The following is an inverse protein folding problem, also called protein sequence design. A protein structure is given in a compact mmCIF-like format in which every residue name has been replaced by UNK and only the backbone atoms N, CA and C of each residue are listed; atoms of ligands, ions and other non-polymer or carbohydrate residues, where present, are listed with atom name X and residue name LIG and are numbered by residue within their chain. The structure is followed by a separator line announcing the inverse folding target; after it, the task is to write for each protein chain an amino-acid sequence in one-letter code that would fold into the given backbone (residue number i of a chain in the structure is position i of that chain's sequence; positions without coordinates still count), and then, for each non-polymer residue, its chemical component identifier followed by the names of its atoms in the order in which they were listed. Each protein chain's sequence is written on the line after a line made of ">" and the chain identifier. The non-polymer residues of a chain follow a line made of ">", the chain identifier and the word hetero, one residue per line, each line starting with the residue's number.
data_IF_013350170803
#
_entry.id   IF_013350170803
#
_cell.length_a   1.000
_cell.length_b   1.000
_cell.length_c   1.000
_cell.angle_alpha   90.00
_cell.angle_beta   90.00
_cell.angle_gamma   90.00
#
_symmetry.space_group_name_H-M   'P 1'
#
loop_
_entity.id
_entity.type
_entity.pdbx_description
1 polymer ?
#
# COMPACT_ATOMS: atom_id res chain seq x y z
N UNK A 1 2.50 -22.67 -25.89
CA UNK A 1 3.77 -22.82 -24.66
C UNK A 1 2.87 -22.44 -23.46
N UNK A 2 2.42 -23.05 -22.49
CA UNK A 2 2.10 -22.06 -20.88
C UNK A 2 3.22 -21.20 -21.12
N UNK A 3 2.86 -19.94 -20.19
CA UNK A 3 3.81 -18.86 -19.55
C UNK A 3 4.99 -19.15 -18.48
N UNK A 4 6.03 -18.78 -17.85
CA UNK A 4 6.81 -19.24 -17.42
C UNK A 4 6.77 -19.37 -16.09
N UNK A 5 6.13 -20.74 -15.64
CA UNK A 5 6.45 -21.43 -14.48
C UNK A 5 7.24 -21.88 -14.10
N UNK A 6 8.06 -21.09 -13.27
CA UNK A 6 9.51 -20.81 -12.85
C UNK A 6 9.93 -20.88 -11.68
N UNK A 7 11.31 -21.60 -10.54
CA UNK A 7 11.11 -21.82 -9.31
C UNK A 7 11.63 -20.80 -8.48
N UNK A 8 10.92 -21.11 -7.21
CA UNK A 8 11.69 -20.35 -5.47
C UNK A 8 12.56 -19.81 -6.01
N UNK A 9 12.79 -18.31 -4.96
CA UNK A 9 14.10 -17.84 -4.76
C UNK A 9 14.69 -17.13 -5.51
N UNK A 10 14.24 -16.94 -6.87
CA UNK A 10 15.10 -16.12 -8.01
C UNK A 10 15.28 -14.69 -7.83
N UNK A 11 16.68 -13.85 -7.96
CA UNK A 11 16.46 -12.46 -7.76
C UNK A 11 16.87 -12.19 -9.18
N UNK A 12 16.00 -10.81 -8.99
CA UNK A 12 16.27 -10.40 -10.50
C UNK A 12 15.99 -8.83 -10.47
N UNK A 13 16.75 -8.09 -11.83
CA UNK A 13 16.75 -6.95 -11.77
C UNK A 13 16.00 -6.51 -13.61
N UNK A 14 14.95 -5.91 -13.68
CA UNK A 14 14.81 -5.72 -14.51
C UNK A 14 14.94 -4.01 -15.26
N UNK A 15 16.21 -4.43 -16.14
CA UNK A 15 16.27 -3.33 -17.59
C UNK A 15 15.72 -2.77 -18.49
N UNK A 16 15.25 -1.99 -18.75
CA UNK A 16 14.50 -0.96 -19.95
C UNK A 16 12.48 -1.07 -20.27
N UNK A 17 11.89 -0.52 -20.73
CA UNK A 17 10.88 -0.08 -21.10
C UNK A 17 9.69 -1.18 -21.87
N UNK A 18 10.17 -2.33 -21.25
CA UNK A 18 8.98 -3.52 -21.67
C UNK A 18 8.18 -3.79 -20.11
N UNK A 19 6.52 -3.79 -20.51
CA UNK A 19 5.74 -3.83 -19.60
C UNK A 19 5.76 -5.48 -19.44
N UNK A 20 6.66 -5.73 -18.41
CA UNK A 20 6.99 -7.59 -17.83
C UNK A 20 5.59 -8.01 -17.04
N UNK A 21 4.67 -8.39 -17.67
CA UNK A 21 3.79 -9.02 -17.53
C UNK A 21 4.34 -10.16 -17.06
N UNK A 22 3.69 -10.63 -15.47
CA UNK A 22 4.40 -11.56 -14.66
C UNK A 22 3.23 -12.36 -14.19
N UNK A 23 3.53 -13.80 -13.72
CA UNK A 23 2.37 -14.36 -12.77
C UNK A 23 3.45 -15.21 -11.77
N UNK A 24 3.25 -15.50 -10.95
CA UNK A 24 3.97 -15.78 -9.65
C UNK A 24 3.49 -16.85 -8.94
N UNK A 25 3.70 -18.21 -8.66
CA UNK A 25 2.62 -19.15 -8.34
C UNK A 25 3.80 -19.31 -6.49
N UNK A 26 4.86 -18.92 -6.28
CA UNK A 26 5.69 -19.03 -5.23
C UNK A 26 6.25 -17.43 -4.69
N UNK A 27 7.69 -17.33 -4.43
CA UNK A 27 8.58 -16.38 -3.53
C UNK A 27 9.24 -15.95 -4.97
N UNK A 28 8.94 -14.60 -5.15
CA UNK A 28 9.69 -13.43 -6.13
C UNK A 28 10.48 -12.01 -5.60
N UNK A 29 11.44 -12.47 -5.68
CA UNK A 29 12.64 -11.53 -5.43
C UNK A 29 13.32 -10.32 -6.26
N UNK A 30 12.57 -9.63 -6.22
CA UNK A 30 12.99 -8.75 -7.08
C UNK A 30 14.10 -7.36 -6.61
N UNK A 31 15.21 -6.92 -7.17
CA UNK A 31 15.95 -5.64 -7.10
C UNK A 31 15.11 -4.50 -7.47
N UNK A 32 15.85 -4.34 -8.19
CA UNK A 32 15.60 -2.92 -9.44
C UNK A 32 14.63 -2.88 -10.47
N UNK A 33 13.82 -2.30 -10.46
CA UNK A 33 12.93 -1.40 -11.61
C UNK A 33 12.80 -0.33 -12.19
N UNK A 34 13.85 0.09 -13.13
CA UNK A 34 14.20 1.52 -13.72
C UNK A 34 13.03 2.12 -14.73
N UNK A 35 12.02 1.25 -15.08
CA UNK A 35 10.56 2.23 -15.50
C UNK A 35 9.48 1.87 -14.86
N UNK A 36 8.54 0.45 -15.82
CA UNK A 36 7.26 0.17 -15.80
C UNK A 36 7.24 -1.44 -15.30
N UNK A 37 6.59 -1.61 -13.93
CA UNK A 37 6.72 -3.26 -13.88
C UNK A 37 4.87 -3.48 -13.82
N UNK A 38 4.38 -4.52 -14.77
CA UNK A 38 2.72 -4.94 -14.28
C UNK A 38 2.56 -5.97 -14.17
N UNK A 39 2.99 -6.82 -12.68
CA UNK A 39 2.74 -7.72 -11.95
C UNK A 39 1.02 -8.14 -12.21
N UNK A 40 0.57 -9.39 -12.53
CA UNK A 40 -0.78 -9.84 -12.36
C UNK A 40 -0.97 -10.59 -10.72
N UNK A 41 -0.74 -11.43 -10.89
CA UNK A 41 -0.71 -12.74 -9.55
C UNK A 41 0.56 -12.63 -9.12
N UNK A 42 0.43 -12.92 -7.65
CA UNK A 42 1.47 -13.38 -6.90
C UNK A 42 0.95 -14.14 -5.70
N UNK A 43 0.71 -15.21 -5.80
CA UNK A 43 0.51 -16.33 -4.56
C UNK A 43 0.72 -16.31 -3.24
N UNK A 44 2.13 -16.68 -3.08
CA UNK A 44 2.82 -16.89 -2.03
C UNK A 44 3.57 -15.27 -1.43
N UNK A 45 4.40 -14.84 -2.32
CA UNK A 45 4.98 -13.73 -1.73
C UNK A 45 5.77 -12.73 -2.90
N UNK A 46 5.30 -11.70 -2.96
CA UNK A 46 6.25 -10.30 -3.87
C UNK A 46 7.37 -9.86 -2.94
N UNK A 47 8.35 -9.71 -2.94
CA UNK A 47 9.16 -8.41 -2.37
C UNK A 47 10.10 -7.50 -3.46
N UNK A 48 10.05 -6.58 -3.63
CA UNK A 48 10.47 -5.60 -4.02
C UNK A 48 11.14 -4.73 -3.02
N UNK A 49 12.35 -4.65 -3.78
CA UNK A 49 13.66 -2.62 -2.99
C UNK A 49 13.17 -1.82 -3.40
N UNK A 50 13.48 -1.62 -4.98
CA UNK A 50 13.31 -0.38 -5.66
C UNK A 50 12.99 0.02 -7.01
N UNK A 51 11.68 0.66 -7.29
CA UNK A 51 11.37 0.71 -8.27
C UNK A 51 11.47 2.53 -8.44
N UNK A 52 11.81 3.24 -9.80
CA UNK A 52 11.91 4.55 -9.99
C UNK A 52 10.84 4.82 -10.91
N UNK A 53 10.06 4.68 -11.82
CA UNK A 53 8.93 5.44 -12.10
C UNK A 53 7.56 4.44 -11.91
N UNK A 54 7.35 3.30 -12.34
CA UNK A 54 5.86 2.66 -11.90
C UNK A 54 5.99 1.21 -11.52
N UNK A 55 5.25 0.83 -10.46
CA UNK A 55 4.51 -0.36 -10.21
C UNK A 55 3.41 -0.17 -10.38
N UNK A 56 2.76 -1.13 -10.94
CA UNK A 56 1.08 -1.79 -10.86
C UNK A 56 1.65 -3.30 -10.72
N UNK A 57 0.75 -3.53 -9.39
CA UNK A 57 0.58 -5.02 -9.06
C UNK A 57 -1.72 -5.05 -8.91
N UNK A 58 -1.57 -6.38 -9.89
CA UNK A 58 -3.08 -6.54 -9.92
C UNK A 58 -3.66 -7.28 -8.52
N UNK A 59 -3.65 -8.56 -8.28
CA UNK A 59 -3.64 -9.74 -7.38
C UNK A 59 -2.41 -10.00 -6.41
N UNK A 60 -2.58 -9.86 -5.21
CA UNK A 60 -1.60 -10.82 -4.18
C UNK A 60 -2.49 -11.45 -3.12
N UNK A 61 -2.11 -12.35 -2.88
CA UNK A 61 -2.97 -13.57 -2.10
C UNK A 61 -2.41 -13.27 -1.00
N UNK A 62 -0.98 -14.22 -0.33
CA UNK A 62 -0.48 -13.75 0.94
C UNK A 62 0.10 -12.81 0.95
N UNK A 63 1.20 -12.41 0.37
CA UNK A 63 2.10 -11.22 0.90
C UNK A 63 2.75 -10.18 -0.33
N UNK A 64 2.31 -8.67 0.02
CA UNK A 64 3.55 -7.73 -0.68
C UNK A 64 4.32 -7.54 0.38
N UNK A 65 5.95 -7.18 0.18
CA UNK A 65 6.11 -6.18 0.95
C UNK A 65 7.31 -5.19 -0.57
N UNK A 66 7.47 -4.27 -0.27
CA UNK A 66 7.74 -2.76 -0.93
C UNK A 66 9.01 -2.11 -0.15
N UNK A 67 9.52 -2.12 -0.36
CA UNK A 67 10.93 -0.72 0.47
C UNK A 67 10.47 0.55 -0.41
N UNK A 68 11.52 0.95 -1.38
CA UNK A 68 11.04 2.02 -1.91
C UNK A 68 10.64 2.11 -3.22
N UNK A 69 9.47 3.30 -3.42
CA UNK A 69 8.99 3.53 -4.87
C UNK A 69 8.87 4.92 -4.84
N UNK A 70 9.76 5.80 -5.93
CA UNK A 70 9.79 7.09 -6.00
C UNK A 70 8.28 7.38 -6.62
N UNK A 71 8.47 7.64 -7.82
CA UNK A 71 6.94 8.41 -8.48
C UNK A 71 5.81 7.76 -7.79
N UNK A 72 5.59 6.42 -8.27
CA UNK A 72 3.89 5.38 -8.49
C UNK A 72 4.05 4.25 -7.94
N UNK A 73 3.22 3.85 -6.79
CA UNK A 73 2.43 2.46 -6.72
C UNK A 73 1.07 2.66 -7.44
N UNK A 74 0.84 1.38 -7.58
CA UNK A 74 -0.49 1.36 -8.26
C UNK A 74 -1.10 -0.43 -7.36
N UNK A 75 -2.03 -0.67 -6.59
CA UNK A 75 -2.11 -1.64 -6.14
C UNK A 75 -3.89 -2.03 -6.00
N UNK A 76 -4.45 -2.79 -6.63
CA UNK A 76 -6.22 -2.95 -6.98
C UNK A 76 -6.38 -4.05 -5.57
N UNK A 77 -5.75 -5.41 -5.29
CA UNK A 77 -5.98 -6.28 -4.69
C UNK A 77 -4.96 -6.62 -3.67
N UNK A 78 -5.52 -6.81 -2.18
CA UNK A 78 -4.35 -7.94 -1.45
C UNK A 78 -4.81 -8.01 -0.72
N UNK A 79 -5.04 -9.62 -0.56
CA UNK A 79 -5.80 -10.68 0.57
C UNK A 79 -5.25 -10.38 1.79
N UNK A 80 -4.29 -11.29 2.31
CA UNK A 80 -3.50 -11.00 3.94
C UNK A 80 -2.95 -9.95 4.51
N UNK A 81 -1.64 -9.06 3.31
CA UNK A 81 -0.71 -8.33 3.91
C UNK A 81 -0.03 -7.56 2.59
N UNK A 82 0.11 -6.52 3.10
CA UNK A 82 0.93 -5.63 2.68
C UNK A 82 1.60 -5.25 3.77
N UNK A 83 3.12 -4.63 3.23
CA UNK A 83 3.62 -3.61 3.99
C UNK A 83 4.71 -2.92 3.14
N UNK A 84 4.17 -1.22 3.16
CA UNK A 84 5.34 -0.42 2.33
C UNK A 84 6.22 0.14 3.20
N UNK A 85 7.63 0.75 3.10
CA UNK A 85 8.43 1.63 3.80
C UNK A 85 8.12 2.98 3.16
N UNK A 86 8.57 3.23 1.96
CA UNK A 86 9.00 4.81 1.55
C UNK A 86 8.04 4.59 0.22
N UNK A 87 7.25 5.67 -0.06
CA UNK A 87 6.70 6.48 -0.95
C UNK A 87 6.82 8.11 -1.05
N UNK A 88 7.89 8.51 -2.24
CA UNK A 88 7.64 9.78 -2.02
C UNK A 88 6.62 10.83 -2.77
N UNK A 89 6.26 10.44 -4.24
CA UNK A 89 5.20 11.19 -4.51
C UNK A 89 3.91 10.38 -4.19
N UNK A 90 3.50 9.03 -4.76
CA UNK A 90 2.38 8.75 -4.83
C UNK A 90 1.87 7.02 -4.49
N UNK A 91 0.99 6.62 -3.53
CA UNK A 91 0.34 5.36 -3.40
C UNK A 91 -0.89 5.47 -3.81
N UNK A 92 -1.50 4.54 -4.10
CA UNK A 92 -3.10 4.09 -4.50
C UNK A 92 -3.19 2.42 -4.32
N UNK A 93 -4.35 2.32 -3.40
CA UNK A 93 -4.58 0.66 -3.61
C UNK A 93 -5.90 0.61 -3.27
N UNK A 94 -6.86 -0.21 -3.71
CA UNK A 94 -8.22 -0.34 -3.89
C UNK A 94 -8.61 -1.06 -2.62
N UNK A 95 -8.69 -1.95 -2.89
CA UNK A 95 -8.97 -3.04 -1.59
C UNK A 95 -7.96 -3.87 -0.99
N UNK A 96 -7.95 -3.79 0.52
CA UNK A 96 -6.65 -5.01 1.16
C UNK A 96 -7.41 -5.48 2.33
N UNK A 97 -8.18 -6.43 2.38
CA UNK A 97 -8.81 -7.72 3.72
C UNK A 97 -7.80 -7.28 4.82
N UNK A 98 -7.06 -8.19 5.14
CA UNK A 98 -6.59 -8.20 6.34
C UNK A 98 -5.35 -7.52 6.81
N UNK A 99 -4.57 -6.86 6.03
CA UNK A 99 -3.44 -6.31 6.99
C UNK A 99 -2.69 -5.30 5.94
N UNK A 100 -3.10 -3.78 6.19
CA UNK A 100 -2.63 -2.84 5.44
C UNK A 100 -1.34 -2.11 6.53
N UNK A 101 -0.17 -2.28 6.11
CA UNK A 101 0.72 -1.01 6.96
C UNK A 101 1.77 -0.34 6.51
N UNK A 102 1.82 1.10 6.88
CA UNK A 102 2.35 1.76 5.77
C UNK A 102 3.15 2.47 6.79
N UNK A 103 4.82 3.11 6.51
CA UNK A 103 5.46 3.20 7.72
C UNK A 103 5.65 5.11 7.13
N UNK A 104 6.20 5.38 6.14
CA UNK A 104 6.31 6.75 5.11
C UNK A 104 5.73 6.85 4.06
N UNK A 105 4.80 8.18 3.56
CA UNK A 105 4.22 8.49 2.08
C UNK A 105 4.25 10.22 2.37
N UNK A 106 5.12 10.40 1.70
CA UNK A 106 5.50 12.48 1.50
C UNK A 106 4.54 13.04 0.68
N UNK A 107 3.90 12.59 -0.61
CA UNK A 107 3.05 13.62 -0.72
C UNK A 107 1.58 13.12 -0.54
N UNK A 108 1.05 11.95 -1.27
CA UNK A 108 0.00 11.37 -1.03
C UNK A 108 -0.37 9.95 -1.06
N UNK A 109 -1.34 9.63 -0.01
CA UNK A 109 -1.73 8.59 -0.43
C UNK A 109 -3.38 8.43 -0.93
N UNK A 110 -3.83 7.07 -1.28
CA UNK A 110 -5.19 7.18 -1.18
C UNK A 110 -5.69 5.68 -1.13
N UNK A 111 -6.30 5.47 0.00
CA UNK A 111 -7.03 4.09 -0.05
C UNK A 111 -8.46 3.98 -0.31
N UNK A 112 -9.28 3.38 -1.23
CA UNK A 112 -10.57 2.88 -0.72
C UNK A 112 -11.00 1.99 0.50
N UNK A 113 -10.73 0.86 0.06
CA UNK A 113 -11.30 -0.03 1.22
C UNK A 113 -10.33 -0.94 1.63
N UNK A 114 -10.42 -0.74 3.58
CA UNK A 114 -9.90 -1.98 3.91
C UNK A 114 -10.46 -2.50 5.33
N UNK A 115 -10.68 -4.01 5.13
CA UNK A 115 -11.79 -4.63 5.89
C UNK A 115 -10.92 -4.61 7.67
N UNK A 116 -9.91 -5.08 8.12
CA UNK A 116 -9.99 -5.33 9.25
C UNK A 116 -8.97 -4.23 9.82
N UNK A 117 -7.98 -3.93 9.01
CA UNK A 117 -6.53 -2.87 9.71
C UNK A 117 -5.72 -2.28 8.80
N UNK A 118 -6.04 -1.01 9.04
CA UNK A 118 -4.72 0.08 8.85
C UNK A 118 -3.96 0.28 9.77
N UNK A 119 -2.53 0.37 9.45
CA UNK A 119 -1.61 1.27 10.46
C UNK A 119 -0.84 2.31 9.33
N UNK A 120 -0.76 3.14 9.36
CA UNK A 120 0.26 4.24 9.57
C UNK A 120 0.99 5.02 10.34
N UNK A 121 2.05 5.47 10.24
CA UNK A 121 2.92 5.92 10.82
C UNK A 121 2.89 7.61 10.14
N UNK A 122 3.36 7.98 9.31
CA UNK A 122 3.39 9.62 9.07
C UNK A 122 3.44 9.65 7.66
N UNK A 123 2.31 10.53 7.25
CA UNK A 123 1.70 11.34 6.20
C UNK A 123 2.06 12.77 6.27
N UNK A 124 3.09 13.44 4.85
CA UNK A 124 2.93 14.60 5.39
C UNK A 124 2.42 15.34 4.53
N UNK A 125 1.93 15.30 3.44
CA UNK A 125 0.51 16.09 2.38
C UNK A 125 -0.69 15.41 2.78
N UNK A 126 -0.89 14.64 2.51
CA UNK A 126 -2.24 14.06 2.10
C UNK A 126 -2.43 12.90 2.15
N UNK A 127 -3.25 12.05 3.20
CA UNK A 127 -3.75 10.73 3.45
C UNK A 127 -5.52 11.12 3.38
N UNK A 128 -6.07 10.22 2.25
CA UNK A 128 -7.30 10.09 1.86
C UNK A 128 -7.66 8.61 1.70
N UNK A 129 -8.76 8.10 3.04
CA UNK A 129 -9.34 6.96 2.55
C UNK A 129 -10.97 6.59 2.58
N UNK A 130 -11.78 5.84 1.68
CA UNK A 130 -12.72 6.38 1.93
C UNK A 130 -13.56 5.12 3.10
N UNK A 131 -13.65 4.06 3.36
CA UNK A 131 -14.27 3.19 3.94
C UNK A 131 -12.77 2.38 4.62
N UNK A 132 -13.10 1.93 5.68
CA UNK A 132 -12.37 1.56 6.92
C UNK A 132 -13.22 0.48 7.70
N UNK A 133 -13.68 -0.62 7.79
CA UNK A 133 -14.58 -0.99 8.71
C UNK A 133 -13.98 -1.67 10.46
N UNK A 134 -12.83 -2.48 10.68
CA UNK A 134 -12.66 -2.51 11.88
C UNK A 134 -11.45 -1.48 12.41
N UNK A 135 -10.71 -1.22 11.87
CA UNK A 135 -9.42 -0.58 12.17
C UNK A 135 -8.15 0.09 11.80
N UNK A 136 -8.54 1.47 11.93
CA UNK A 136 -7.95 2.40 11.37
C UNK A 136 -6.53 3.06 12.32
N UNK A 137 -5.07 3.12 12.74
CA UNK A 137 -4.31 3.86 13.43
C UNK A 137 -3.61 4.31 12.97
N UNK A 138 -3.41 5.58 13.01
CA UNK A 138 -2.60 6.87 12.55
C UNK A 138 -1.63 7.43 13.65
N UNK A 139 -0.23 7.66 13.30
CA UNK A 139 0.39 8.61 14.22
C UNK A 139 0.17 10.00 13.90
N UNK A 140 0.92 9.95 13.17
CA UNK A 140 1.42 11.47 12.04
C UNK A 140 0.19 12.09 11.21
N UNK A 141 -0.22 13.02 10.96
CA UNK A 141 -0.51 13.53 9.67
C UNK A 141 -0.49 14.93 9.29
N UNK A 142 0.98 15.50 8.30
CA UNK A 142 0.85 17.04 8.99
C UNK A 142 -0.43 18.17 8.12
N UNK A 143 -0.42 18.10 6.78
CA UNK A 143 -1.55 18.54 6.27
C UNK A 143 -2.92 18.25 6.46
N UNK A 144 -3.23 17.14 6.02
CA UNK A 144 -4.31 16.81 5.53
C UNK A 144 -5.10 14.96 5.60
N UNK A 145 -5.75 14.80 6.76
CA UNK A 145 -6.35 13.58 6.51
C UNK A 145 -8.30 13.86 6.11
N UNK A 146 -8.51 12.70 5.38
CA UNK A 146 -9.93 13.02 5.34
C UNK A 146 -10.09 11.76 4.83
N UNK A 147 -11.64 11.00 6.20
CA UNK A 147 -11.51 10.00 5.84
C UNK A 147 -13.24 9.95 5.56
N UNK A 148 -13.66 9.07 5.10
CA UNK A 148 -15.21 9.09 4.68
C UNK A 148 -16.11 8.82 5.51
N UNK A 149 -15.69 7.23 5.43
CA UNK A 149 -16.72 6.30 7.08
C UNK A 149 -15.71 5.20 7.34
N UNK A 150 -16.10 4.96 8.65
CA UNK A 150 -15.57 4.14 9.24
C UNK A 150 -16.55 3.27 10.50
N UNK A 151 -16.24 2.14 10.43
CA UNK A 151 -17.21 1.52 11.54
C UNK A 151 -17.57 1.06 12.64
N UNK A 152 -16.08 0.78 13.36
CA UNK A 152 -15.81 0.33 14.51
C UNK A 152 -14.53 1.60 15.45
N UNK A 153 -13.44 1.29 14.74
CA UNK A 153 -12.58 2.40 15.67
C UNK A 153 -11.42 3.03 14.66
N UNK A 154 -11.14 4.56 15.29
CA UNK A 154 -10.28 5.36 15.02
C UNK A 154 -9.19 6.27 16.36
N UNK A 155 -8.25 5.41 15.91
CA UNK A 155 -7.24 5.81 17.29
C UNK A 155 -6.01 6.77 16.17
N UNK A 156 -6.10 8.10 16.45
CA UNK A 156 -5.13 9.07 15.60
C UNK A 156 -4.07 9.91 17.32
N UNK A 157 -3.10 9.84 17.24
CA UNK A 157 -2.32 10.75 18.34
C UNK A 157 -2.01 11.88 17.44
N UNK A 158 -1.13 12.06 16.26
CA UNK A 158 -1.34 14.03 16.02
C UNK A 158 -1.53 13.92 14.80
N UNK A 159 -2.70 15.28 14.57
CA UNK A 159 -2.37 15.77 13.12
C UNK A 159 -2.46 17.45 13.25
N UNK A 160 -1.69 18.17 12.32
CA UNK A 160 -1.20 19.44 12.64
C UNK A 160 -2.52 20.29 12.10
N UNK A 161 -2.56 20.31 10.82
CA UNK A 161 -4.06 21.37 10.33
C UNK A 161 -5.26 20.97 9.97
N UNK A 162 -5.34 19.95 9.40
CA UNK A 162 -6.89 19.65 9.05
C UNK A 162 -7.55 18.29 8.78
N UNK A 163 -8.18 17.88 9.46
CA UNK A 163 -9.17 16.83 9.99
C UNK A 163 -10.03 16.95 9.37
N UNK A 164 -10.75 16.11 8.47
CA UNK A 164 -11.96 15.66 7.91
C UNK A 164 -12.72 14.52 7.82
N UNK A 165 -14.11 14.17 8.23
CA UNK A 165 -14.77 13.06 8.72
C UNK A 165 -16.11 13.56 8.71
N UNK A 166 -16.81 12.21 7.38
CA UNK A 166 -18.49 12.87 6.93
C UNK A 166 -19.04 11.60 7.86
N UNK A 167 -19.22 10.60 7.71
CA UNK A 167 -19.88 9.09 8.50
C UNK A 167 -19.24 9.25 9.23
N UNK A 168 -19.82 8.05 10.85
CA UNK A 168 -19.24 7.89 11.76
C UNK A 168 -20.22 6.87 12.70
N UNK A 169 -19.86 5.35 12.50
CA UNK A 169 -20.41 4.43 13.43
C UNK A 169 -19.06 4.52 14.77
N UNK A 170 -17.72 4.57 13.90
CA UNK A 170 -16.82 4.11 14.91
C UNK A 170 -16.50 4.88 16.03
N UNK A 171 -15.57 4.42 16.75
CA UNK A 171 -15.10 4.67 18.40
C UNK A 171 -13.92 5.51 18.24
N UNK A 172 -13.95 6.76 18.28
CA UNK A 172 -12.68 7.78 17.83
C UNK A 172 -12.11 7.83 19.41
N UNK A 173 -10.72 7.63 19.60
CA UNK A 173 -9.29 8.04 20.15
C UNK A 173 -8.53 9.12 19.30
N UNK A 174 -8.82 10.25 20.21
CA UNK A 174 -7.88 11.42 19.73
C UNK A 174 -6.70 11.57 21.08
N UNK A 175 -5.33 11.64 21.07
CA UNK A 175 -4.40 11.43 22.01
C UNK A 175 -3.42 12.38 21.70
N UNK A 176 -3.90 13.94 21.91
CA UNK A 176 -2.89 15.10 21.34
C UNK A 176 -2.02 15.31 23.08
N UNK A 177 -0.61 15.85 22.35
CA UNK A 177 0.42 15.93 23.61
C UNK A 177 0.44 17.00 23.95
#
# INVERSE_FOLDING_TARGET
>A
MPPNTRPEGCQWAVAGSIPLVLEAEERLTLLEAEERLTLLEAEERLTLLEAEERLTLQEAEERLTLLEAEERLTLLEAEERLTHLEAEERLTLQEAEERLTLLEAEERLTLLEAEERLTHLEAEERLTLQEAEERLTLQEAEERLTLLEAEERLTLQEAEERLTLQERTASILLVAL
#
